data_IF_281549629625
#
_entry.id   IF_281549629625
#
_cell.length_a   1.000
_cell.length_b   1.000
_cell.length_c   1.000
_cell.angle_alpha   90.00
_cell.angle_beta   90.00
_cell.angle_gamma   90.00
#
_symmetry.space_group_name_H-M   'P 1'
#
loop_
_entity.id
_entity.type
_entity.pdbx_description
1 polymer ?
#
# COMPACT_ATOMS: atom_id res chain seq x y z
N UNK A 1 -11.71 -23.47 9.16
CA UNK A 1 -10.92 -22.37 9.22
C UNK A 1 -10.15 -22.66 10.84
N UNK A 2 -8.99 -22.65 10.53
CA UNK A 2 -8.21 -22.85 11.81
C UNK A 2 -7.70 -21.59 12.96
N UNK A 3 -8.35 -21.65 14.26
CA UNK A 3 -8.19 -20.52 14.62
C UNK A 3 -6.64 -20.23 14.70
N UNK A 4 -6.11 -19.03 14.85
CA UNK A 4 -4.87 -18.47 15.18
C UNK A 4 -5.02 -17.68 16.46
N UNK A 5 -4.59 -17.99 17.65
CA UNK A 5 -4.34 -17.04 18.70
C UNK A 5 -2.61 -16.40 18.68
N UNK A 6 -2.90 -15.38 18.96
CA UNK A 6 -1.65 -14.63 19.43
C UNK A 6 -2.17 -13.76 20.85
N UNK A 7 -1.01 -13.35 21.68
CA UNK A 7 -1.20 -12.73 22.80
C UNK A 7 -0.46 -11.54 22.25
N UNK A 8 -1.68 -10.18 22.41
CA UNK A 8 -1.42 -8.86 22.69
C UNK A 8 -1.68 -7.98 23.76
N UNK A 9 -0.92 -6.81 23.75
CA UNK A 9 -0.98 -5.76 24.67
C UNK A 9 -2.53 -5.29 24.52
N UNK A 10 -3.14 -5.23 25.76
CA UNK A 10 -4.73 -4.43 25.73
C UNK A 10 -4.75 -3.03 25.12
N UNK A 11 -3.79 -2.46 25.49
CA UNK A 11 -4.02 -1.43 24.93
C UNK A 11 -3.55 -0.45 23.47
N UNK A 12 -2.08 -1.91 23.07
CA UNK A 12 -1.97 -1.74 21.45
C UNK A 12 -3.64 -2.42 20.90
N UNK A 13 -4.23 -3.57 21.37
CA UNK A 13 -5.59 -4.71 20.92
C UNK A 13 -6.49 -3.00 20.46
N UNK A 14 -7.00 -2.43 21.68
CA UNK A 14 -7.57 -1.35 21.14
C UNK A 14 -7.51 -0.31 20.32
N UNK A 15 -6.16 0.58 20.22
CA UNK A 15 -5.50 1.06 19.30
C UNK A 15 -5.37 0.73 18.03
N UNK A 16 -5.65 -0.76 17.30
CA UNK A 16 -4.96 -1.26 16.51
C UNK A 16 -7.13 -1.08 15.96
N UNK A 17 -7.58 -2.04 17.14
CA UNK A 17 -9.10 -1.84 16.76
C UNK A 17 -9.93 -0.66 16.09
N UNK A 18 -9.38 0.35 17.07
CA UNK A 18 -10.16 1.49 16.59
C UNK A 18 -9.16 1.94 15.34
N UNK A 19 -8.21 1.79 14.46
CA UNK A 19 -7.39 1.82 12.88
C UNK A 19 -8.43 1.37 12.31
N UNK A 20 -8.61 0.00 12.77
CA UNK A 20 -9.14 -0.79 11.69
C UNK A 20 -10.81 -0.67 11.38
N UNK A 21 -11.45 0.16 12.32
CA UNK A 21 -12.86 0.63 12.48
C UNK A 21 -13.09 1.97 11.24
N UNK A 22 -11.64 2.73 11.61
CA UNK A 22 -11.68 4.27 10.77
C UNK A 22 -11.18 3.95 9.22
N UNK A 23 -11.22 2.94 9.16
CA UNK A 23 -10.68 2.62 7.86
C UNK A 23 -11.29 1.59 7.26
N UNK A 24 -12.65 1.41 7.78
CA UNK A 24 -14.11 0.56 7.26
C UNK A 24 -13.56 -1.05 7.46
N UNK A 25 -12.22 -1.91 8.04
CA UNK A 25 -11.96 -2.73 7.49
C UNK A 25 -11.68 -3.95 8.97
N UNK A 26 -12.20 -4.82 8.74
CA UNK A 26 -12.12 -6.02 9.86
C UNK A 26 -10.32 -6.36 10.37
N UNK A 27 -10.40 -6.46 11.70
CA UNK A 27 -8.63 -6.64 12.06
C UNK A 27 -7.99 -7.99 11.67
N UNK A 28 -9.24 -9.26 11.48
CA UNK A 28 -8.08 -10.00 10.62
C UNK A 28 -7.67 -9.87 9.07
N UNK A 29 -8.53 -8.96 8.40
CA UNK A 29 -8.23 -8.83 7.05
C UNK A 29 -6.46 -8.25 7.04
N UNK A 30 -6.55 -6.88 7.95
CA UNK A 30 -5.89 -6.09 8.41
C UNK A 30 -4.24 -6.72 8.78
N UNK A 31 -4.52 -8.21 9.75
CA UNK A 31 -3.27 -8.97 10.48
C UNK A 31 -2.88 -9.69 9.11
N UNK A 32 -3.78 -10.29 8.41
CA UNK A 32 -3.58 -11.41 7.22
C UNK A 32 -2.80 -10.07 6.14
N UNK A 33 -3.02 -9.18 5.76
CA UNK A 33 -2.43 -8.59 4.78
C UNK A 33 -1.38 -8.11 5.03
N UNK A 34 -1.00 -7.52 6.28
CA UNK A 34 0.56 -7.34 7.41
C UNK A 34 1.62 -8.86 7.21
N UNK A 35 0.72 -9.81 7.71
CA UNK A 35 1.89 -10.87 7.40
C UNK A 35 1.57 -10.93 5.97
N UNK A 36 1.64 -10.99 5.12
CA UNK A 36 1.77 -10.65 3.60
C UNK A 36 2.09 -10.16 3.24
N UNK A 37 2.07 -8.92 3.37
CA UNK A 37 3.31 -7.97 3.51
C UNK A 37 5.06 -8.40 4.09
N UNK A 38 5.09 -9.03 5.10
CA UNK A 38 6.37 -9.38 5.56
C UNK A 38 6.80 -10.68 4.84
N UNK A 39 6.13 -11.39 4.50
CA UNK A 39 6.18 -12.43 4.21
C UNK A 39 6.37 -12.85 2.61
N UNK A 40 5.95 -12.00 1.78
CA UNK A 40 6.02 -11.73 0.62
C UNK A 40 7.34 -11.26 -0.13
N UNK A 41 8.27 -12.12 -0.05
CA UNK A 41 10.13 -12.04 -0.47
C UNK A 41 9.80 -10.81 -1.91
N UNK A 42 10.47 -9.69 -1.69
CA UNK A 42 10.52 -8.30 -1.86
C UNK A 42 9.28 -8.47 -3.22
N UNK A 43 8.17 -7.54 -3.04
CA UNK A 43 7.26 -7.75 -4.53
C UNK A 43 7.65 -7.46 -5.62
N UNK A 44 7.59 -8.76 -6.75
CA UNK A 44 8.32 -8.35 -7.90
C UNK A 44 7.38 -7.38 -8.61
N UNK A 45 7.65 -6.04 -8.38
CA UNK A 45 6.60 -4.95 -8.76
C UNK A 45 5.69 -5.04 -9.58
N UNK A 46 4.33 -5.45 -9.39
CA UNK A 46 3.33 -6.24 -10.16
C UNK A 46 3.51 -5.56 -11.04
N UNK A 47 3.42 -6.74 -12.43
CA UNK A 47 3.84 -6.52 -13.48
C UNK A 47 3.10 -5.29 -14.42
N UNK A 48 2.21 -5.23 -14.03
CA UNK A 48 1.17 -3.55 -14.33
C UNK A 48 2.41 -2.20 -13.99
N UNK A 49 2.56 -2.22 -12.35
CA UNK A 49 3.27 -1.14 -12.24
C UNK A 49 4.79 -1.34 -13.08
N UNK A 50 5.74 -1.94 -13.30
CA UNK A 50 6.71 -2.15 -13.78
C UNK A 50 6.52 -2.16 -15.40
N UNK A 51 5.26 -2.56 -16.12
CA UNK A 51 4.90 -1.88 -17.73
C UNK A 51 4.46 -0.41 -17.62
N UNK A 52 4.06 0.09 -16.56
CA UNK A 52 3.97 1.76 -16.31
C UNK A 52 5.05 2.63 -16.30
N UNK A 53 6.08 1.85 -15.59
CA UNK A 53 7.54 2.25 -15.38
C UNK A 53 8.56 2.33 -16.61
N UNK A 54 7.64 1.06 -17.31
CA UNK A 54 8.80 1.17 -19.03
C UNK A 54 8.27 2.33 -19.82
N UNK A 55 6.76 2.06 -19.80
CA UNK A 55 5.82 3.36 -20.12
C UNK A 55 6.58 4.59 -20.18
N UNK A 56 7.02 5.14 -18.91
CA UNK A 56 7.23 6.31 -18.90
C UNK A 56 9.15 6.30 -19.07
N UNK A 57 9.49 5.48 -18.71
CA UNK A 57 11.08 5.79 -19.49
C UNK A 57 11.01 5.28 -21.25
N UNK A 58 10.41 4.62 -21.38
CA UNK A 58 10.63 5.25 -22.63
C UNK A 58 9.89 6.28 -23.42
N UNK A 59 9.12 7.09 -22.62
CA UNK A 59 8.70 7.87 -23.26
C UNK A 59 9.50 9.51 -23.56
N UNK A 60 8.90 10.05 -24.97
CA UNK A 60 9.41 11.44 -25.07
C UNK A 60 9.15 12.34 -23.99
N UNK A 61 10.00 12.89 -22.90
CA UNK A 61 9.81 14.01 -21.55
C UNK A 61 10.36 15.42 -22.14
N UNK A 62 9.18 16.52 -22.18
CA UNK A 62 9.68 17.83 -22.61
C UNK A 62 9.94 18.29 -20.95
N UNK A 63 11.11 18.65 -20.82
CA UNK A 63 11.39 19.80 -19.43
C UNK A 63 10.93 20.80 -19.40
N UNK A 64 9.82 20.50 -18.35
CA UNK A 64 8.77 21.75 -17.76
C UNK A 64 9.28 22.94 -16.38
N UNK A 65 9.11 24.04 -17.15
CA UNK A 65 10.48 24.88 -15.82
C UNK A 65 8.90 25.25 -14.85
N UNK A 66 7.88 25.76 -15.34
CA UNK A 66 6.49 25.49 -15.01
C UNK A 66 5.10 25.04 -15.74
N UNK A 67 4.63 24.59 -15.11
CA UNK A 67 3.10 23.77 -15.19
C UNK A 67 2.22 24.83 -15.24
N UNK A 68 2.11 25.82 -14.43
CA UNK A 68 1.27 27.05 -14.76
C UNK A 68 1.53 28.06 -16.08
N UNK A 69 2.94 28.10 -16.48
CA UNK A 69 2.56 28.58 -17.73
C UNK A 69 2.93 28.05 -18.92
N UNK A 70 2.46 26.36 -18.64
CA UNK A 70 2.74 25.54 -19.98
C UNK A 70 1.26 25.28 -20.10
N UNK A 71 0.28 24.84 -18.88
CA UNK A 71 -1.16 24.18 -19.18
C UNK A 71 -2.02 25.24 -17.85
N UNK A 72 -1.81 26.42 -17.73
CA UNK A 72 -2.68 27.29 -17.22
C UNK A 72 -3.30 26.83 -15.71
N UNK A 73 -2.41 26.07 -15.05
CA UNK A 73 -3.12 25.65 -13.31
C UNK A 73 -2.42 26.43 -12.68
#
# INVERSE_FOLDING_TARGET
>A
MVLKTFNVQEAVYEQFSRFCKSRGMSMSKQVEMFMESLVEEEPEAKKEYLEKLERIRKGKFIKVVSFAERYGL
#
